data_IF_990096858456
#
_entry.id   IF_990096858456
#
_cell.length_a   1.000
_cell.length_b   1.000
_cell.length_c   1.000
_cell.angle_alpha   90.00
_cell.angle_beta   90.00
_cell.angle_gamma   90.00
#
_symmetry.space_group_name_H-M   'P 1'
#
loop_
_entity.id
_entity.type
_entity.pdbx_description
1 polymer ?
#
# COMPACT_ATOMS: atom_id res chain seq x y z
N UNK A 1 28.67 15.80 -12.88
CA UNK A 1 27.54 15.75 -11.83
C UNK A 1 26.27 15.57 -12.66
N UNK A 2 25.55 14.25 -12.19
CA UNK A 2 24.17 14.20 -12.72
C UNK A 2 23.43 13.27 -11.22
N UNK A 3 22.40 14.60 -11.59
CA UNK A 3 20.97 14.08 -10.55
C UNK A 3 20.27 13.14 -11.17
N UNK A 4 20.37 12.02 -10.08
CA UNK A 4 19.56 10.82 -10.59
C UNK A 4 17.94 11.57 -9.48
N UNK A 5 17.10 11.75 -10.09
CA UNK A 5 15.86 12.14 -9.11
C UNK A 5 15.49 10.86 -8.45
N UNK A 6 15.90 10.31 -7.93
CA UNK A 6 15.53 9.20 -7.12
C UNK A 6 14.84 9.47 -5.22
N UNK A 7 14.40 8.55 -5.16
CA UNK A 7 13.67 8.66 -3.97
C UNK A 7 14.91 8.11 -2.87
N UNK A 8 15.24 9.19 -1.74
CA UNK A 8 16.16 8.88 -1.08
C UNK A 8 15.56 7.80 -0.12
N UNK A 9 16.94 7.07 0.53
CA UNK A 9 16.24 5.93 1.42
C UNK A 9 15.52 6.17 2.39
N UNK A 10 16.18 7.94 3.02
CA UNK A 10 15.46 8.18 3.78
C UNK A 10 14.07 8.49 3.66
N UNK A 11 13.89 9.15 2.97
CA UNK A 11 12.51 9.42 2.67
C UNK A 11 11.44 8.31 2.26
N UNK A 12 11.82 6.86 1.81
CA UNK A 12 11.54 5.79 2.10
C UNK A 12 11.24 5.26 2.79
N UNK A 13 12.66 5.76 4.27
CA UNK A 13 12.17 4.87 5.18
C UNK A 13 10.79 6.05 6.38
N UNK A 14 11.21 6.97 5.72
CA UNK A 14 9.75 7.92 7.11
C UNK A 14 8.38 7.76 6.21
N UNK A 15 8.34 7.18 4.42
CA UNK A 15 6.65 6.74 4.21
C UNK A 15 6.53 5.71 4.86
N UNK A 16 7.13 4.62 5.34
CA UNK A 16 7.25 3.41 5.84
C UNK A 16 7.11 3.58 7.16
N UNK A 17 7.39 4.42 7.58
CA UNK A 17 6.89 5.01 9.46
C UNK A 17 5.79 5.58 9.77
N UNK A 18 5.13 6.54 8.72
CA UNK A 18 3.78 7.04 8.34
C UNK A 18 3.18 5.88 8.09
N UNK A 19 3.34 5.03 7.32
CA UNK A 19 2.21 4.02 7.19
C UNK A 19 2.13 3.67 8.37
N UNK A 20 3.06 2.53 9.43
CA UNK A 20 3.19 1.85 10.27
C UNK A 20 2.41 2.66 11.57
N UNK A 21 2.90 4.05 11.75
CA UNK A 21 2.32 4.63 12.49
C UNK A 21 0.84 4.95 12.37
N UNK A 22 0.04 5.13 11.28
CA UNK A 22 -0.83 4.86 11.15
C UNK A 22 -2.12 3.42 10.85
N UNK A 23 -1.13 2.52 11.52
CA UNK A 23 -1.96 1.34 12.50
C UNK A 23 -3.09 0.76 11.30
N UNK A 24 -3.10 0.72 10.37
CA UNK A 24 -3.94 0.05 9.49
C UNK A 24 -4.20 -1.07 9.86
N UNK A 25 -2.96 -1.88 9.85
CA UNK A 25 -3.44 -3.53 10.13
C UNK A 25 -3.86 -3.94 11.39
N UNK A 26 -4.01 -2.60 12.62
CA UNK A 26 -4.79 -2.91 13.96
C UNK A 26 -6.22 -2.12 13.54
N UNK A 27 -6.63 -1.61 12.33
CA UNK A 27 -7.84 -0.90 12.77
C UNK A 27 -8.89 -2.12 11.86
N UNK A 28 -9.30 -2.58 12.65
CA UNK A 28 -10.32 -4.00 11.66
C UNK A 28 -11.95 -3.56 11.99
N UNK A 29 -12.30 -2.29 12.52
CA UNK A 29 -13.45 -1.68 11.99
C UNK A 29 -13.25 -0.60 11.23
N UNK A 30 -12.17 -0.98 10.38
CA UNK A 30 -12.52 -0.16 8.88
C UNK A 30 -12.75 -0.90 7.77
N UNK A 31 -13.50 -0.59 6.80
CA UNK A 31 -13.27 -1.36 5.68
C UNK A 31 -12.23 -0.81 4.91
N UNK A 32 -11.89 -1.87 3.59
CA UNK A 32 -11.05 -1.72 2.75
C UNK A 32 -11.76 -0.26 1.79
N UNK A 33 -12.76 -0.16 1.97
CA UNK A 33 -12.95 1.37 1.37
C UNK A 33 -12.44 2.59 2.67
N UNK A 34 -12.77 2.56 3.81
CA UNK A 34 -12.67 3.22 4.19
C UNK A 34 -10.94 3.72 5.01
N UNK A 35 -10.44 2.69 4.37
CA UNK A 35 -8.76 3.06 4.50
C UNK A 35 -8.74 3.48 3.73
N UNK A 36 -8.76 2.77 1.92
CA UNK A 36 -8.61 4.17 0.83
C UNK A 36 -8.93 5.72 0.62
N UNK A 37 -10.16 5.85 1.46
CA UNK A 37 -10.66 6.94 1.93
C UNK A 37 -9.91 7.74 2.93
N UNK A 38 -9.33 7.04 3.68
CA UNK A 38 -7.85 7.49 4.45
C UNK A 38 -6.57 7.75 3.68
N UNK A 39 -6.29 6.92 3.43
CA UNK A 39 -4.99 6.59 2.72
C UNK A 39 -4.42 7.26 1.03
N UNK A 40 -5.55 7.11 0.47
CA UNK A 40 -5.06 7.80 -0.86
C UNK A 40 -5.45 9.14 -0.90
N UNK A 41 -4.91 10.37 -0.07
CA UNK A 41 -4.62 11.57 0.11
C UNK A 41 -3.30 11.68 0.00
N UNK A 42 -2.45 10.57 0.81
CA UNK A 42 -0.97 10.59 1.10
C UNK A 42 -0.56 10.05 0.15
N UNK A 43 -1.17 8.87 -0.75
CA UNK A 43 -0.53 8.44 -1.83
C UNK A 43 -0.27 9.17 -2.59
N UNK A 44 -1.26 9.68 -2.47
CA UNK A 44 -1.65 11.06 -4.18
C UNK A 44 -0.46 12.16 -3.80
N UNK A 45 -0.12 12.54 -2.49
CA UNK A 45 0.64 13.27 -2.08
C UNK A 45 2.36 12.76 -2.40
N UNK A 46 2.50 11.52 -2.54
CA UNK A 46 3.25 10.79 -2.62
C UNK A 46 4.12 10.43 -3.88
N UNK A 47 2.59 10.38 -4.57
CA UNK A 47 3.14 10.17 -5.97
C UNK A 47 3.38 11.44 -7.03
N UNK A 48 2.96 12.42 -6.87
CA UNK A 48 3.00 13.72 -7.18
C UNK A 48 4.13 14.19 -6.94
N UNK A 49 4.55 13.80 -6.01
CA UNK A 49 6.11 14.61 -5.83
C UNK A 49 7.02 13.72 -6.15
N UNK A 50 7.25 12.76 -5.59
CA UNK A 50 8.40 11.57 -5.67
C UNK A 50 7.88 10.69 -6.95
N UNK A 51 6.80 10.61 -7.52
CA UNK A 51 6.74 9.11 -8.56
C UNK A 51 7.47 10.08 -9.71
N UNK A 52 6.90 11.31 -10.28
CA UNK A 52 6.94 11.74 -11.62
C UNK A 52 8.21 11.44 -12.22
N UNK A 53 9.47 10.68 -11.06
CA UNK A 53 10.87 11.07 -12.14
C UNK A 53 11.10 9.80 -12.19
N UNK A 54 10.75 8.57 -11.17
CA UNK A 54 11.15 7.47 -10.70
C UNK A 54 10.18 6.63 -10.48
N UNK A 55 8.86 6.35 -11.14
CA UNK A 55 7.88 5.58 -10.22
C UNK A 55 8.18 4.23 -9.47
N UNK A 56 9.19 3.76 -10.04
CA UNK A 56 9.66 2.12 -9.63
C UNK A 56 10.36 2.76 -8.20
N UNK A 57 10.76 3.64 -8.05
CA UNK A 57 11.14 3.97 -6.50
C UNK A 57 10.35 4.10 -6.27
N UNK A 58 8.86 4.20 -5.88
CA UNK A 58 8.11 4.00 -4.86
C UNK A 58 7.52 2.78 -4.97
N UNK A 59 8.18 1.95 -5.45
CA UNK A 59 7.82 0.57 -5.01
C UNK A 59 7.44 -0.21 -3.68
N UNK A 60 8.80 -0.23 -2.83
CA UNK A 60 9.19 -0.26 -1.84
C UNK A 60 8.17 -0.15 -1.26
N UNK A 61 7.79 1.11 -0.78
CA UNK A 61 6.71 2.03 -0.08
C UNK A 61 5.43 1.17 0.03
N UNK A 62 5.08 1.21 -1.84
CA UNK A 62 3.76 0.32 -1.89
C UNK A 62 3.37 -0.64 -1.63
N UNK A 63 4.91 -1.14 -2.14
CA UNK A 63 4.26 -2.66 -1.48
C UNK A 63 4.82 -2.86 -0.33
N UNK A 64 5.13 -2.26 0.81
CA UNK A 64 5.12 -2.56 2.24
C UNK A 64 3.51 -2.60 2.34
N UNK A 65 2.86 -0.92 2.12
CA UNK A 65 1.51 -0.78 2.51
C UNK A 65 0.47 -1.77 1.51
N UNK A 66 0.68 -2.30 0.39
CA UNK A 66 -0.12 -3.69 0.00
C UNK A 66 0.47 -4.87 1.53
N UNK A 67 1.20 -5.36 1.81
CA UNK A 67 1.81 -5.84 3.01
C UNK A 67 0.40 -5.60 4.31
N UNK A 68 0.65 -4.01 4.21
CA UNK A 68 -0.35 -3.67 5.24
C UNK A 68 -1.42 -4.28 5.39
N UNK A 69 -1.91 -3.96 4.51
CA UNK A 69 -3.70 -4.46 3.84
C UNK A 69 -3.51 -6.08 4.08
N UNK A 70 -2.87 -6.95 3.80
CA UNK A 70 -2.20 -8.08 4.01
C UNK A 70 -2.86 -8.76 5.64
N UNK A 71 -2.28 -7.83 6.32
CA UNK A 71 -1.99 -7.54 7.59
C UNK A 71 -3.44 -7.43 8.36
N UNK A 72 -3.93 -6.56 7.49
CA UNK A 72 -5.18 -6.02 8.32
C UNK A 72 -6.32 -7.49 7.85
N UNK A 73 -6.47 -7.72 6.47
CA UNK A 73 -7.36 -8.71 6.70
C UNK A 73 -7.25 -9.59 7.28
N UNK A 74 -6.03 -10.51 7.57
CA UNK A 74 -5.89 -11.42 8.35
C UNK A 74 -5.81 -10.80 9.82
N UNK A 75 -6.40 -9.81 10.45
CA UNK A 75 -6.66 -9.53 11.54
C UNK A 75 -8.23 -9.63 11.46
N UNK A 76 -9.05 -8.59 10.59
CA UNK A 76 -10.17 -8.60 10.37
C UNK A 76 -11.00 -9.93 10.32
N UNK A 77 -10.49 -10.82 9.47
CA UNK A 77 -11.69 -11.72 9.23
C UNK A 77 -10.77 -13.29 9.76
N UNK A 78 -11.63 -13.90 10.39
CA UNK A 78 -11.17 -14.79 11.29
C UNK A 78 -10.29 -15.85 10.46
N UNK A 79 -11.39 -16.44 9.19
CA UNK A 79 -10.83 -17.30 8.34
C UNK A 79 -9.65 -17.11 7.61
N UNK A 80 -9.42 -15.79 7.69
CA UNK A 80 -8.16 -15.59 6.83
C UNK A 80 -6.79 -15.49 8.45
N UNK A 81 -7.38 -15.80 9.48
CA UNK A 81 -6.29 -15.36 10.92
C UNK A 81 -5.32 -16.84 10.17
N UNK A 82 -3.80 -16.42 9.94
CA UNK A 82 -2.81 -17.59 9.94
C UNK A 82 -2.84 -17.79 8.87
N UNK A 83 -3.05 -17.38 8.07
CA UNK A 83 -3.54 -17.92 6.38
C UNK A 83 -2.67 -16.44 5.45
N UNK A 84 -1.63 -16.39 5.57
CA UNK A 84 -1.21 -15.07 4.69
C UNK A 84 -1.47 -15.00 3.18
N UNK A 85 -1.33 -16.59 2.53
CA UNK A 85 -1.54 -16.69 1.02
C UNK A 85 -2.72 -16.71 0.69
N UNK A 86 -4.12 -16.56 1.79
CA UNK A 86 -5.23 -16.53 1.11
C UNK A 86 -5.73 -15.43 1.21
N UNK A 87 -5.08 -14.71 2.45
CA UNK A 87 -5.19 -13.36 2.34
C UNK A 87 -4.75 -12.36 1.55
N UNK A 88 -3.37 -12.66 0.96
CA UNK A 88 -2.19 -12.52 -0.16
C UNK A 88 -3.49 -12.55 -1.40
N UNK A 89 -4.09 -13.32 -1.12
CA UNK A 89 -5.02 -13.73 -2.78
C UNK A 89 -6.38 -12.70 -2.72
N UNK A 90 -6.69 -13.18 -1.66
CA UNK A 90 -7.90 -11.82 -1.26
C UNK A 90 -7.71 -10.39 -1.91
N UNK A 91 -7.00 -9.70 -1.22
CA UNK A 91 -6.15 -8.63 -1.72
C UNK A 91 -6.06 -8.30 -3.29
N UNK A 92 -5.62 -9.47 -4.24
CA UNK A 92 -5.26 -9.41 -5.08
C UNK A 92 -6.35 -9.50 -5.78
N UNK A 93 -7.51 -10.19 -5.82
CA UNK A 93 -8.75 -10.42 -6.04
C UNK A 93 -9.69 -9.26 -6.25
N UNK A 94 -9.21 -8.39 -4.87
CA UNK A 94 -10.09 -7.08 -5.06
C UNK A 94 -9.28 -6.17 -6.12
N UNK A 95 -7.80 -6.29 -5.63
CA UNK A 95 -7.67 -5.05 -6.74
C UNK A 95 -7.82 -5.25 -7.98
N UNK A 96 -7.77 -6.71 -8.44
CA UNK A 96 -8.31 -6.89 -9.92
C UNK A 96 -9.46 -6.21 -10.36
N UNK A 97 -10.41 -6.49 -9.47
CA UNK A 97 -11.79 -6.24 -9.56
C UNK A 97 -12.23 -4.23 -9.53
N UNK A 98 -11.50 -4.21 -8.62
CA UNK A 98 -11.55 -2.52 -8.28
C UNK A 98 -10.43 -2.03 -8.68
N UNK A 99 -9.42 -1.60 -9.78
CA UNK A 99 -8.32 -1.30 -9.50
C UNK A 99 -8.26 0.29 -9.17
N UNK A 100 -9.09 1.37 -9.25
CA UNK A 100 -9.49 2.67 -8.81
C UNK A 100 -10.08 2.44 -7.41
N UNK A 101 -9.71 1.58 -6.33
CA UNK A 101 -9.74 1.60 -5.04
C UNK A 101 -8.42 2.15 -4.09
N UNK A 102 -7.38 2.06 -4.85
CA UNK A 102 -6.11 2.85 -4.42
C UNK A 102 -5.29 3.54 -5.27
N UNK A 103 -5.18 4.27 -5.10
CA UNK A 103 -4.29 5.02 -6.42
C UNK A 103 -3.10 4.39 -7.15
N UNK A 104 -2.31 3.76 -6.07
CA UNK A 104 -1.15 2.49 -6.18
C UNK A 104 -1.41 1.78 -7.37
N UNK A 105 -2.54 1.24 -7.20
CA UNK A 105 -3.09 0.11 -7.63
C UNK A 105 -3.62 0.42 -9.29
N UNK A 106 -4.26 1.67 -9.46
CA UNK A 106 -4.20 2.51 -10.83
C UNK A 106 -3.05 2.49 -11.50
N UNK A 107 -2.13 2.45 -10.82
CA UNK A 107 -0.48 2.48 -11.41
C UNK A 107 0.42 1.03 -11.42
N UNK A 108 -0.73 0.30 -11.46
CA UNK A 108 0.03 -1.38 -11.96
C UNK A 108 0.53 -1.73 -10.71
N UNK A 109 0.20 -0.99 -9.46
CA UNK A 109 0.62 -2.12 -7.93
C UNK A 109 -0.02 -3.31 -7.50
N UNK A 110 -1.16 -3.68 -8.46
CA UNK A 110 -2.11 -4.28 -7.82
C UNK A 110 -1.28 -5.67 -6.95
N UNK A 111 -0.55 -6.39 -7.89
CA UNK A 111 0.12 -7.72 -7.35
C UNK A 111 1.19 -7.74 -6.82
N UNK A 112 1.27 -6.65 -5.68
CA UNK A 112 2.63 -6.98 -4.94
C UNK A 112 2.37 -7.11 -3.72
N UNK A 113 1.35 -8.08 -3.50
CA UNK A 113 0.65 -8.40 -1.96
C UNK A 113 1.22 -9.52 -0.70
N UNK A 114 2.32 -10.14 -1.79
CA UNK A 114 3.05 -11.43 -0.84
C UNK A 114 4.31 -10.66 -0.36
#
# INVERSE_FOLDING_TARGET
VRFTPAVSAKALKAMRATTRKLSYRNRTELSLRDISRLHNPVLRGWLAYYGRFYPSAMYPVLRHFNKTLVAWAMRKFKRLRRHKTRASLLLERIAEKQPHLFVHWQRGMAGAFA
#
